data_IF_509440515563
#
_entry.id   IF_509440515563
#
_cell.length_a   1.000
_cell.length_b   1.000
_cell.length_c   1.000
_cell.angle_alpha   90.00
_cell.angle_beta   90.00
_cell.angle_gamma   90.00
#
_symmetry.space_group_name_H-M   'P 1'
#
loop_
_entity.id
_entity.type
_entity.pdbx_description
1 polymer ?
#
# COMPACT_ATOMS: atom_id res chain seq x y z
N UNK A 1 -47.70 39.90 41.14
CA UNK A 1 -46.61 40.57 41.58
C UNK A 1 -45.79 40.61 40.35
N UNK A 2 -46.07 41.51 39.69
CA UNK A 2 -44.34 42.56 39.33
C UNK A 2 -44.10 42.20 38.33
N UNK A 3 -43.76 42.32 37.18
CA UNK A 3 -43.03 43.10 36.19
C UNK A 3 -41.70 42.89 35.73
N UNK A 4 -40.86 43.33 34.77
CA UNK A 4 -41.19 44.17 33.75
C UNK A 4 -39.90 43.72 32.35
N UNK A 5 -40.25 43.67 31.41
CA UNK A 5 -39.83 44.63 30.55
C UNK A 5 -38.30 44.73 30.08
N UNK A 6 -37.85 45.00 28.66
CA UNK A 6 -38.63 45.26 27.35
C UNK A 6 -37.25 45.13 26.55
N UNK A 7 -37.15 45.32 24.91
CA UNK A 7 -36.45 45.07 23.99
C UNK A 7 -36.00 46.35 23.15
N UNK A 8 -35.22 46.00 22.84
CA UNK A 8 -35.40 46.75 21.38
C UNK A 8 -34.69 48.35 20.87
N UNK A 9 -34.51 48.90 20.00
CA UNK A 9 -33.27 48.70 18.68
C UNK A 9 -32.93 50.07 18.28
N UNK A 10 -32.39 50.06 17.10
CA UNK A 10 -32.32 50.96 16.51
C UNK A 10 -31.46 52.18 16.09
N UNK A 11 -30.33 52.09 14.94
CA UNK A 11 -29.73 52.95 14.49
C UNK A 11 -29.65 54.58 14.19
N UNK A 12 -28.47 55.07 13.59
CA UNK A 12 -28.48 56.13 12.86
C UNK A 12 -26.83 57.00 12.83
N UNK A 13 -26.20 56.96 12.29
CA UNK A 13 -25.31 58.17 10.95
C UNK A 13 -24.82 59.18 11.44
N UNK A 14 -23.49 59.37 10.39
CA UNK A 14 -22.41 60.28 10.35
C UNK A 14 -21.81 60.99 11.28
N UNK A 15 -20.98 61.71 10.87
CA UNK A 15 -20.16 62.53 9.64
C UNK A 15 -18.67 62.79 10.30
N UNK A 16 -17.90 63.29 8.87
CA UNK A 16 -16.21 64.11 9.27
C UNK A 16 -15.39 63.65 9.74
N UNK A 17 -13.91 63.75 9.22
CA UNK A 17 -12.86 64.48 8.72
C UNK A 17 -11.92 65.09 9.57
N UNK A 18 -10.74 65.15 9.27
CA UNK A 18 -9.64 66.22 9.99
C UNK A 18 -8.97 65.33 10.83
N UNK A 19 -7.71 65.26 10.53
CA UNK A 19 -6.69 66.04 9.87
C UNK A 19 -5.55 65.33 9.99
N UNK A 20 -4.19 65.60 8.88
CA UNK A 20 -2.97 65.38 8.44
C UNK A 20 -1.62 66.33 9.45
N UNK A 21 -0.98 65.55 9.75
CA UNK A 21 0.20 66.67 10.23
C UNK A 21 0.63 66.67 11.47
N UNK A 22 1.27 66.25 12.34
CA UNK A 22 2.83 66.61 12.58
C UNK A 22 3.89 65.63 12.91
N UNK A 23 5.07 66.01 12.26
CA UNK A 23 6.24 65.79 12.49
C UNK A 23 6.98 66.35 13.66
N UNK A 24 7.93 65.34 14.38
CA UNK A 24 8.80 66.49 15.74
C UNK A 24 8.96 64.76 16.63
N UNK A 25 10.39 64.23 15.81
CA UNK A 25 11.89 64.86 16.77
C UNK A 25 11.95 64.54 18.06
N UNK A 26 12.86 63.53 18.61
CA UNK A 26 14.32 63.54 18.92
C UNK A 26 14.71 62.56 19.77
N UNK A 27 15.58 61.90 19.10
CA UNK A 27 16.88 61.55 19.76
C UNK A 27 17.61 60.43 20.61
N UNK A 28 18.28 59.65 20.23
CA UNK A 28 19.43 58.85 20.73
C UNK A 28 19.04 58.03 21.85
N UNK A 29 19.31 56.66 21.18
CA UNK A 29 20.31 55.60 22.65
C UNK A 29 20.78 54.83 21.57
N UNK A 30 22.09 54.87 21.27
CA UNK A 30 23.18 53.89 20.58
C UNK A 30 23.47 52.93 21.05
N UNK A 31 23.47 51.93 20.22
CA UNK A 31 23.99 50.59 20.38
C UNK A 31 24.48 49.64 19.41
N UNK A 32 25.51 49.74 18.72
CA UNK A 32 26.39 48.72 17.78
C UNK A 32 25.85 47.30 17.99
N UNK A 33 25.13 46.47 16.62
CA UNK A 33 25.93 45.24 16.67
C UNK A 33 25.16 45.06 15.30
N UNK A 34 26.38 44.93 14.28
CA UNK A 34 26.08 44.76 12.87
C UNK A 34 26.83 43.09 12.85
N UNK A 35 26.08 42.15 12.80
CA UNK A 35 26.59 40.56 12.17
C UNK A 35 25.43 39.75 11.61
N UNK A 36 25.40 39.27 10.45
CA UNK A 36 24.62 38.42 9.65
C UNK A 36 24.54 37.19 10.20
N UNK A 37 23.81 36.85 10.68
CA UNK A 37 23.52 35.09 10.71
C UNK A 37 23.66 34.41 9.86
N UNK A 38 24.55 33.87 8.87
CA UNK A 38 24.48 32.41 8.27
C UNK A 38 23.68 31.17 8.74
N UNK A 39 22.98 30.90 8.13
CA UNK A 39 21.99 29.90 8.62
C UNK A 39 23.18 28.81 8.09
N UNK A 40 22.99 27.63 9.23
CA UNK A 40 24.38 26.80 9.27
C UNK A 40 23.40 25.68 8.10
N UNK A 41 24.19 24.96 6.51
CA UNK A 41 24.04 24.40 5.63
C UNK A 41 23.43 22.69 6.44
N UNK A 42 22.57 22.61 6.05
CA UNK A 42 22.39 21.11 6.92
C UNK A 42 23.36 19.69 6.04
N UNK A 43 24.52 19.41 6.73
CA UNK A 43 25.50 18.75 6.57
C UNK A 43 24.02 17.18 5.67
N UNK A 44 24.84 17.12 4.96
CA UNK A 44 24.22 15.70 4.50
C UNK A 44 24.52 14.89 4.92
N UNK A 45 23.94 13.62 5.48
CA UNK A 45 23.53 12.76 5.79
C UNK A 45 25.33 11.72 5.61
N UNK A 46 26.21 11.64 6.87
CA UNK A 46 27.01 10.78 6.60
C UNK A 46 26.73 9.20 5.94
N UNK A 47 26.66 9.14 4.84
CA UNK A 47 26.28 8.01 3.71
C UNK A 47 27.58 6.68 4.76
N UNK A 48 27.18 6.08 5.26
CA UNK A 48 28.16 4.86 5.87
C UNK A 48 29.25 4.23 4.77
N UNK A 49 29.55 5.14 3.97
CA UNK A 49 30.31 4.27 2.92
C UNK A 49 30.85 2.96 2.85
N UNK A 50 29.80 1.92 2.16
CA UNK A 50 30.10 0.94 1.52
C UNK A 50 31.48 0.91 0.67
N UNK A 51 32.49 0.04 0.85
CA UNK A 51 33.37 0.20 -0.22
C UNK A 51 32.87 -0.82 -1.33
N UNK A 52 32.03 -1.59 -1.83
CA UNK A 52 31.20 -2.11 -2.76
C UNK A 52 29.68 -2.18 -2.72
N UNK A 53 29.07 -1.34 -4.36
CA UNK A 53 28.13 -1.12 -4.24
C UNK A 53 26.71 -2.63 -4.14
N UNK A 54 25.70 -2.82 -3.44
CA UNK A 54 25.03 -3.55 -3.14
C UNK A 54 24.27 -3.88 -4.02
N UNK A 55 23.77 -5.00 -4.28
CA UNK A 55 23.01 -5.72 -5.45
C UNK A 55 21.50 -6.27 -4.49
N UNK A 56 20.37 -5.93 -4.11
CA UNK A 56 19.65 -6.53 -4.04
C UNK A 56 18.40 -7.51 -5.05
N UNK A 57 18.44 -8.08 -4.52
CA UNK A 57 17.32 -9.06 -5.41
C UNK A 57 16.02 -9.90 -4.58
N UNK A 58 14.82 -9.93 -4.98
CA UNK A 58 13.58 -10.43 -4.74
C UNK A 58 13.83 -11.85 -4.16
N UNK A 59 13.69 -12.01 -2.92
CA UNK A 59 13.46 -13.26 -2.37
C UNK A 59 12.74 -14.40 -3.24
N UNK A 60 13.88 -15.33 -3.76
CA UNK A 60 13.54 -16.53 -4.82
C UNK A 60 11.98 -17.35 -4.39
N UNK A 61 11.25 -17.36 -5.53
CA UNK A 61 10.23 -17.95 -5.30
C UNK A 61 10.25 -19.26 -4.97
N UNK A 62 9.51 -19.66 -3.90
CA UNK A 62 9.86 -21.21 -3.56
C UNK A 62 8.27 -22.08 -3.98
N UNK A 63 7.45 -21.51 -4.40
CA UNK A 63 5.66 -22.05 -5.11
C UNK A 63 6.56 -22.78 -5.94
N UNK A 64 6.07 -24.16 -5.75
CA UNK A 64 6.38 -25.87 -6.96
C UNK A 64 4.70 -25.57 -7.38
N UNK A 65 4.58 -25.38 -8.69
CA UNK A 65 3.92 -25.26 -9.43
C UNK A 65 3.56 -26.91 -9.90
N UNK A 66 4.09 -28.05 -9.63
CA UNK A 66 3.93 -29.29 -9.93
C UNK A 66 3.57 -30.12 -8.34
N UNK A 67 3.43 -29.45 -7.65
CA UNK A 67 2.87 -30.04 -6.30
C UNK A 67 3.07 -29.19 -4.85
N UNK A 68 1.41 -28.95 -4.71
CA UNK A 68 0.86 -27.67 -3.64
C UNK A 68 0.58 -28.02 -2.32
N UNK A 69 1.17 -28.14 -1.35
CA UNK A 69 1.29 -28.66 0.18
C UNK A 69 1.89 -27.91 1.19
N UNK A 70 1.14 -27.25 1.93
CA UNK A 70 1.24 -26.41 3.39
C UNK A 70 1.87 -24.88 2.31
N UNK A 71 0.73 -24.77 1.50
CA UNK A 71 1.23 -23.31 0.78
C UNK A 71 -0.17 -22.64 0.26
N UNK A 72 0.15 -20.95 0.56
CA UNK A 72 -0.50 -19.73 0.40
C UNK A 72 0.06 -19.04 -0.95
N UNK A 73 -1.24 -18.95 -1.84
CA UNK A 73 -0.82 -18.19 -3.02
C UNK A 73 -2.46 -17.19 -2.87
N UNK A 74 -1.89 -16.58 -3.93
CA UNK A 74 -2.64 -15.39 -4.59
C UNK A 74 -3.09 -16.09 -5.82
N UNK A 75 -4.21 -15.87 -6.08
CA UNK A 75 -4.95 -16.08 -7.46
C UNK A 75 -6.28 -15.31 -8.48
N UNK A 76 -6.38 -15.80 -9.57
CA UNK A 76 -7.15 -15.53 -10.14
C UNK A 76 -8.12 -16.21 -10.44
N UNK A 77 -9.58 -15.98 -10.95
CA UNK A 77 -10.82 -17.29 -11.42
C UNK A 77 -11.90 -16.27 -11.62
N UNK A 78 -12.91 -16.73 -12.23
CA UNK A 78 -13.86 -16.72 -12.47
C UNK A 78 -15.16 -18.13 -11.61
N UNK A 79 -16.25 -17.34 -11.29
CA UNK A 79 -17.03 -18.50 -10.33
C UNK A 79 -17.62 -19.63 -11.44
N UNK A 80 -17.43 -19.23 -12.78
CA UNK A 80 -17.70 -19.68 -13.58
C UNK A 80 -16.58 -21.59 -13.85
N UNK A 81 -15.49 -21.22 -13.41
CA UNK A 81 -14.50 -22.11 -13.22
C UNK A 81 -14.20 -22.93 -11.99
N UNK A 82 -15.54 -23.42 -11.09
CA UNK A 82 -15.79 -23.57 -10.16
C UNK A 82 -16.24 -24.71 -10.80
N UNK A 83 -16.38 -26.00 -10.73
CA UNK A 83 -16.71 -27.95 -11.45
C UNK A 83 -17.21 -28.70 -10.29
N UNK A 84 -18.00 -29.81 -10.46
CA UNK A 84 -18.18 -30.86 -9.95
C UNK A 84 -17.55 -31.69 -10.78
N UNK A 85 -16.65 -32.68 -10.13
CA UNK A 85 -16.53 -33.76 -11.03
C UNK A 85 -16.92 -34.73 -9.63
N UNK A 86 -17.57 -35.81 -9.84
CA UNK A 86 -18.56 -36.97 -9.27
C UNK A 86 -18.69 -36.76 -8.47
N UNK A 87 -18.63 -36.56 -6.90
CA UNK A 87 -19.19 -35.90 -5.52
C UNK A 87 -17.47 -34.85 -5.29
N UNK A 88 -16.99 -34.70 -5.79
CA UNK A 88 -16.33 -33.30 -5.39
C UNK A 88 -16.28 -32.11 -6.15
N UNK A 89 -15.99 -31.09 -5.64
CA UNK A 89 -15.79 -29.83 -5.92
C UNK A 89 -14.34 -29.26 -6.19
N UNK A 90 -14.25 -28.82 -7.39
CA UNK A 90 -12.98 -28.74 -7.92
C UNK A 90 -13.00 -27.24 -8.63
N UNK A 91 -11.78 -26.35 -8.94
CA UNK A 91 -11.54 -25.56 -9.08
C UNK A 91 -10.23 -25.09 -10.10
N UNK A 92 -10.83 -24.54 -11.55
CA UNK A 92 -9.04 -24.59 -11.92
C UNK A 92 -9.08 -22.48 -11.31
N UNK A 93 -7.71 -22.72 -11.12
CA UNK A 93 -6.88 -21.53 -10.36
C UNK A 93 -5.85 -21.12 -11.18
N UNK A 94 -5.97 -19.59 -11.73
CA UNK A 94 -4.48 -18.92 -12.14
C UNK A 94 -3.95 -18.56 -10.81
N UNK A 95 -3.20 -19.08 -10.82
CA UNK A 95 -1.43 -18.73 -9.88
C UNK A 95 -0.62 -17.29 -10.42
N UNK A 96 -0.62 -16.55 -9.25
CA UNK A 96 -0.06 -15.22 -9.06
C UNK A 96 0.90 -15.37 -8.28
N UNK A 97 2.00 -15.18 -8.08
CA UNK A 97 3.25 -14.59 -7.10
C UNK A 97 3.12 -12.92 -7.05
N UNK A 98 4.31 -12.39 -6.16
CA UNK A 98 4.87 -10.57 -6.76
C UNK A 98 6.23 -10.72 -6.03
N UNK A 99 7.00 -9.92 -6.12
CA UNK A 99 8.09 -9.93 -6.04
C UNK A 99 8.43 -9.85 -4.33
N UNK A 100 9.00 -10.36 -3.54
CA UNK A 100 9.02 -9.89 -2.19
C UNK A 100 10.67 -9.69 -1.95
N UNK A 101 11.11 -8.15 -0.97
CA UNK A 101 12.25 -8.20 -0.50
C UNK A 101 12.29 -7.98 1.33
N UNK A 102 13.48 -8.81 1.43
CA UNK A 102 13.64 -8.90 3.12
C UNK A 102 14.00 -6.76 3.25
N UNK A 103 13.67 -6.65 4.59
CA UNK A 103 13.75 -5.45 4.73
C UNK A 103 15.34 -5.15 5.45
N UNK A 104 15.70 -6.35 5.63
CA UNK A 104 17.06 -5.59 6.14
C UNK A 104 17.98 -5.18 4.77
N UNK A 105 17.84 -5.82 3.68
CA UNK A 105 18.49 -5.82 2.82
C UNK A 105 18.09 -4.21 1.62
N UNK A 106 16.51 -3.97 1.85
CA UNK A 106 15.76 -2.71 2.02
C UNK A 106 16.39 -1.30 2.82
N UNK A 107 16.56 -1.83 3.75
CA UNK A 107 16.98 -0.91 4.96
C UNK A 107 18.40 -0.37 4.32
N UNK A 108 19.65 -1.21 3.85
CA UNK A 108 20.75 -0.96 3.80
C UNK A 108 20.54 0.01 2.52
N UNK A 109 19.49 -0.24 1.75
CA UNK A 109 20.09 0.50 0.10
C UNK A 109 19.79 2.06 0.11
N UNK A 110 21.29 2.19 -0.50
CA UNK A 110 21.57 3.81 -0.76
C UNK A 110 22.10 3.99 -2.09
N UNK A 111 22.27 5.22 -2.79
CA UNK A 111 22.78 6.00 -3.59
C UNK A 111 23.68 4.66 -4.60
N UNK A 112 23.89 4.91 -5.47
CA UNK A 112 25.15 3.80 -6.34
C UNK A 112 24.66 2.68 -5.99
N UNK A 113 23.63 1.68 -5.40
CA UNK A 113 23.29 0.19 -5.18
C UNK A 113 22.43 -0.10 -6.52
N UNK A 114 21.74 -1.72 -6.37
CA UNK A 114 21.22 -1.75 -7.67
C UNK A 114 19.85 -2.50 -6.95
N UNK A 115 18.87 -2.37 -7.16
CA UNK A 115 17.88 -2.88 -6.97
C UNK A 115 17.26 -3.63 -8.53
N UNK A 116 17.29 -5.38 -8.06
CA UNK A 116 16.66 -5.85 -9.02
C UNK A 116 15.50 -6.18 -9.15
N UNK A 117 14.54 -5.73 -9.79
CA UNK A 117 13.25 -5.67 -9.69
C UNK A 117 12.58 -5.93 -11.17
N UNK A 118 11.26 -6.73 -11.16
CA UNK A 118 10.91 -7.29 -12.41
C UNK A 118 11.58 -7.84 -13.74
N UNK A 119 12.89 -8.58 -12.70
CA UNK A 119 13.85 -8.62 -13.76
C UNK A 119 14.54 -7.70 -14.29
N UNK A 120 14.50 -6.62 -14.24
CA UNK A 120 15.38 -4.76 -14.67
C UNK A 120 16.54 -4.81 -13.56
N UNK A 121 17.57 -4.34 -13.41
CA UNK A 121 18.70 -3.69 -12.99
C UNK A 121 17.74 -2.35 -12.62
N UNK A 122 17.79 -1.63 -12.07
CA UNK A 122 17.52 -0.40 -11.49
C UNK A 122 18.74 -0.22 -10.52
N UNK A 123 19.26 1.05 -11.22
CA UNK A 123 20.55 1.96 -10.28
C UNK A 123 20.16 2.64 -9.94
N UNK A 124 20.33 2.54 -8.36
CA UNK A 124 19.52 3.52 -7.27
C UNK A 124 20.26 4.76 -7.48
N UNK A 125 19.92 6.04 -8.01
CA UNK A 125 20.24 7.34 -7.74
C UNK A 125 19.37 8.36 -6.70
N UNK A 126 18.92 7.93 -6.08
CA UNK A 126 18.20 8.27 -5.11
C UNK A 126 16.83 7.42 -4.24
N UNK A 127 16.87 7.85 -3.16
CA UNK A 127 15.74 6.68 -2.26
C UNK A 127 15.15 8.23 -1.45
N UNK A 128 13.90 7.92 -1.20
CA UNK A 128 13.38 8.92 -0.59
C UNK A 128 12.27 7.33 0.44
N UNK A 129 12.61 7.49 1.60
CA UNK A 129 11.84 6.59 2.56
C UNK A 129 10.63 7.86 3.58
N UNK A 130 9.65 7.36 3.16
CA UNK A 130 8.63 7.51 4.23
C UNK A 130 8.44 6.81 5.38
N UNK A 131 7.83 7.76 6.29
CA UNK A 131 7.19 7.17 7.33
C UNK A 131 5.86 6.35 7.71
N UNK A 132 5.54 6.19 6.15
CA UNK A 132 4.13 5.84 6.35
C UNK A 132 4.60 3.65 5.21
N UNK A 133 5.91 3.65 5.54
CA UNK A 133 6.65 2.34 4.76
C UNK A 133 6.63 2.61 3.06
N UNK A 134 6.19 3.63 2.69
CA UNK A 134 6.69 3.72 1.21
C UNK A 134 7.89 3.80 0.90
N UNK A 135 8.20 3.37 -0.05
CA UNK A 135 10.01 4.02 -0.52
C UNK A 135 9.91 4.01 -2.01
N UNK A 136 10.41 5.61 -1.91
CA UNK A 136 10.13 5.72 -3.36
C UNK A 136 12.06 5.62 -3.96
N UNK A 137 11.81 4.99 -4.98
CA UNK A 137 13.48 5.05 -5.49
C UNK A 137 13.53 5.91 -6.70
N UNK A 138 14.49 6.50 -7.23
CA UNK A 138 14.70 7.46 -8.28
C UNK A 138 13.28 8.24 -8.94
N UNK A 139 12.74 8.79 -7.54
CA UNK A 139 11.85 9.87 -7.72
C UNK A 139 10.26 9.13 -8.19
N UNK A 140 10.36 8.19 -7.91
CA UNK A 140 8.87 6.88 -7.77
C UNK A 140 8.21 6.23 -9.28
N UNK A 141 7.49 5.74 -9.11
CA UNK A 141 6.76 5.50 -10.64
C UNK A 141 6.39 6.63 -11.28
N UNK A 142 5.68 7.72 -10.92
CA UNK A 142 6.02 9.11 -12.06
C UNK A 142 7.29 9.52 -12.65
N UNK A 143 8.26 9.49 -12.05
CA UNK A 143 9.13 10.05 -12.51
C UNK A 143 10.49 8.61 -13.34
N UNK A 144 9.32 7.55 -13.45
CA UNK A 144 9.96 6.35 -14.19
C UNK A 144 10.88 5.79 -13.00
N UNK A 145 10.77 5.92 -11.55
CA UNK A 145 11.57 5.30 -10.63
C UNK A 145 10.76 4.22 -10.40
N UNK A 146 10.97 3.81 -9.59
CA UNK A 146 10.53 2.52 -8.57
C UNK A 146 9.91 2.59 -6.94
N UNK A 147 8.54 1.93 -7.19
CA UNK A 147 7.71 2.25 -5.56
C UNK A 147 8.14 1.09 -4.69
N UNK A 148 8.29 0.70 -3.73
CA UNK A 148 8.50 -0.59 -2.63
C UNK A 148 7.27 0.21 -1.62
N UNK A 149 6.89 -0.50 -1.32
CA UNK A 149 5.89 -0.75 0.09
C UNK A 149 6.16 -1.76 1.03
N UNK A 150 5.96 -1.62 2.35
CA UNK A 150 6.03 -2.41 3.69
C UNK A 150 4.85 -3.20 3.64
N UNK A 151 4.42 -4.45 3.89
CA UNK A 151 3.72 -5.55 3.94
C UNK A 151 3.35 -6.46 5.19
N UNK A 152 4.27 -6.92 5.90
CA UNK A 152 5.00 -7.09 7.36
C UNK A 152 6.40 -6.74 7.70
N UNK A 153 6.61 -6.97 9.30
CA UNK A 153 7.27 -5.82 9.67
C UNK A 153 8.59 -6.35 9.45
N UNK A 154 9.15 -7.27 8.46
CA UNK A 154 10.31 -7.42 7.56
C UNK A 154 10.55 -8.03 6.60
N UNK A 155 9.39 -7.60 5.70
CA UNK A 155 9.12 -7.65 4.15
C UNK A 155 8.77 -6.78 3.24
N UNK A 156 9.29 -6.10 2.02
CA UNK A 156 8.39 -5.16 1.34
C UNK A 156 8.41 -5.77 -0.16
N UNK A 157 7.87 -5.20 -0.89
CA UNK A 157 7.37 -5.24 -2.28
C UNK A 157 6.98 -4.44 -3.32
N UNK A 158 7.53 -4.64 -4.76
CA UNK A 158 7.10 -4.05 -5.84
C UNK A 158 5.86 -3.54 -5.80
N UNK A 159 5.71 -1.71 -6.43
CA UNK A 159 4.61 -1.65 -6.39
C UNK A 159 4.43 -0.76 -7.72
N UNK A 160 3.35 -1.00 -8.94
CA UNK A 160 3.32 -0.08 -9.99
C UNK A 160 2.13 0.62 -9.77
N UNK A 161 2.52 2.31 -9.13
CA UNK A 161 1.35 3.23 -9.61
C UNK A 161 0.13 3.19 -8.42
N UNK A 162 0.52 3.55 -7.24
CA UNK A 162 -0.86 3.36 -6.57
C UNK A 162 -1.99 2.24 -6.21
N UNK A 163 -2.00 1.06 -7.07
CA UNK A 163 -2.58 0.08 -6.99
C UNK A 163 -1.49 -1.14 -6.60
N UNK A 164 -1.55 -1.52 -5.27
CA UNK A 164 -1.33 -2.55 -4.63
C UNK A 164 0.27 -3.69 -5.18
N UNK A 165 0.43 -4.64 -4.93
CA UNK A 165 1.35 -5.58 -5.38
C UNK A 165 1.57 -5.81 -6.98
N UNK A 166 2.76 -5.38 -7.07
CA UNK A 166 2.57 -6.25 -9.14
C UNK A 166 2.44 -7.72 -8.80
N UNK A 167 1.92 -8.06 -9.33
CA UNK A 167 1.30 -9.85 -9.28
C UNK A 167 1.90 -10.42 -10.96
N UNK A 168 2.67 -11.27 -11.16
CA UNK A 168 2.82 -11.91 -12.02
C UNK A 168 2.45 -13.73 -12.28
N UNK A 169 2.00 -13.99 -13.29
CA UNK A 169 1.33 -14.94 -13.59
C UNK A 169 2.33 -16.41 -13.27
N UNK A 170 2.25 -17.52 -12.57
CA UNK A 170 3.10 -18.38 -12.92
C UNK A 170 2.63 -19.25 -13.51
N UNK A 171 1.18 -19.56 -13.99
CA UNK A 171 0.23 -20.51 -14.38
C UNK A 171 -0.93 -20.59 -13.93
N UNK A 172 -1.82 -22.02 -14.53
CA UNK A 172 -2.75 -22.83 -14.20
C UNK A 172 -2.78 -23.84 -13.68
N UNK A 173 -3.58 -24.34 -12.47
CA UNK A 173 -4.02 -25.36 -11.24
C UNK A 173 -5.36 -25.77 -11.39
N UNK A 174 -5.79 -26.88 -11.77
CA UNK A 174 -6.88 -27.23 -11.68
C UNK A 174 -6.86 -28.34 -9.76
N UNK A 175 -7.39 -27.49 -8.65
CA UNK A 175 -7.37 -28.60 -7.18
C UNK A 175 -8.99 -29.04 -7.20
N UNK A 176 -8.65 -29.75 -6.42
CA UNK A 176 -9.91 -30.48 -5.89
C UNK A 176 -10.21 -29.28 -4.41
N UNK A 177 -10.92 -28.79 -3.74
CA UNK A 177 -11.52 -28.19 -2.47
C UNK A 177 -11.78 -29.49 -1.30
N UNK A 178 -10.61 -29.45 -0.06
CA UNK A 178 -11.33 -30.57 0.31
C UNK A 178 -12.53 -30.72 1.55
N UNK A 179 -12.90 -31.64 2.31
CA UNK A 179 -14.38 -32.10 2.71
C UNK A 179 -14.32 -30.89 3.91
N UNK A 180 -13.39 -30.25 4.32
CA UNK A 180 -13.41 -28.72 5.50
C UNK A 180 -13.03 -27.82 4.56
N UNK A 181 -13.27 -27.58 3.23
CA UNK A 181 -13.15 -26.64 2.82
C UNK A 181 -13.56 -25.41 3.13
N UNK A 182 -13.19 -23.96 3.52
CA UNK A 182 -14.19 -22.89 3.71
C UNK A 182 -13.87 -21.73 2.33
N UNK A 183 -14.62 -20.82 2.18
CA UNK A 183 -14.55 -19.97 1.32
C UNK A 183 -14.89 -18.77 2.73
N UNK A 184 -14.13 -17.63 2.90
CA UNK A 184 -14.42 -16.39 3.58
C UNK A 184 -14.63 -15.26 2.79
N UNK A 185 -15.31 -14.70 2.10
CA UNK A 185 -15.62 -13.51 1.27
C UNK A 185 -15.91 -12.65 2.26
N UNK A 186 -15.03 -11.37 2.40
CA UNK A 186 -14.97 -10.02 3.50
C UNK A 186 -14.65 -9.17 1.85
N UNK A 187 -15.50 -9.43 0.87
CA UNK A 187 -15.26 -8.36 -0.45
C UNK A 187 -16.09 -7.13 -0.59
N UNK A 188 -17.02 -7.57 0.29
CA UNK A 188 -18.03 -6.10 0.51
C UNK A 188 -17.74 -5.13 1.99
N UNK A 189 -17.62 -3.83 1.53
CA UNK A 189 -17.55 -3.89 2.97
C UNK A 189 -18.57 -3.17 3.51
N UNK A 190 -20.14 -3.22 2.71
CA UNK A 190 -20.96 -2.98 3.43
C UNK A 190 -21.76 -4.00 4.39
N UNK A 191 -21.28 -5.17 3.97
CA UNK A 191 -21.88 -6.53 4.85
C UNK A 191 -20.96 -7.24 5.65
N UNK A 192 -21.10 -8.09 6.75
CA UNK A 192 -19.84 -9.15 7.58
C UNK A 192 -19.45 -9.97 6.23
N UNK A 193 -18.32 -10.47 6.96
CA UNK A 193 -17.89 -11.28 5.90
C UNK A 193 -18.77 -12.74 5.74
N UNK A 194 -19.03 -13.34 4.60
CA UNK A 194 -20.06 -14.34 4.13
C UNK A 194 -18.81 -15.78 4.09
N UNK A 195 -19.49 -16.74 4.64
CA UNK A 195 -19.18 -18.10 4.44
C UNK A 195 -19.45 -19.33 3.91
N UNK A 196 -19.09 -19.66 2.88
CA UNK A 196 -19.70 -21.28 2.65
C UNK A 196 -18.53 -22.40 2.32
N UNK A 197 -19.33 -23.28 2.03
CA UNK A 197 -18.95 -24.82 2.12
C UNK A 197 -18.36 -24.63 1.10
N UNK A 198 -17.82 -25.98 0.30
CA UNK A 198 -17.62 -26.52 -1.41
C UNK A 198 -18.95 -26.54 -1.66
N UNK A 199 -19.89 -27.12 -1.55
CA UNK A 199 -21.18 -27.21 -1.83
C UNK A 199 -21.88 -26.30 -1.63
N UNK A 200 -22.34 -25.44 -0.92
CA UNK A 200 -22.74 -23.90 -0.90
C UNK A 200 -22.02 -23.21 -2.34
N UNK A 201 -20.58 -23.43 -1.99
CA UNK A 201 -20.15 -21.67 -2.80
C UNK A 201 -20.28 -22.75 -4.81
N UNK A 202 -20.50 -24.09 -4.49
CA UNK A 202 -20.63 -24.32 -6.15
C UNK A 202 -22.15 -23.83 -6.64
N UNK A 203 -23.17 -24.36 -5.58
CA UNK A 203 -24.18 -24.22 -5.91
C UNK A 203 -25.17 -22.45 -6.22
N UNK A 204 -24.14 -21.76 -5.26
CA UNK A 204 -24.19 -20.12 -5.44
C UNK A 204 -23.35 -19.42 -6.94
N UNK A 205 -22.35 -20.09 -7.18
CA UNK A 205 -21.49 -19.69 -8.20
C UNK A 205 -21.44 -18.60 -9.45
N UNK A 206 -23.24 -19.11 -9.96
CA UNK A 206 -23.83 -18.38 -11.08
C UNK A 206 -24.51 -17.08 -10.27
N UNK A 207 -25.04 -16.73 -9.26
CA UNK A 207 -24.85 -15.43 -8.02
C UNK A 207 -23.50 -14.84 -7.87
N UNK A 208 -22.68 -15.38 -7.55
CA UNK A 208 -21.58 -14.88 -7.13
C UNK A 208 -20.90 -13.03 -7.97
N UNK A 209 -21.26 -12.05 -7.52
CA UNK A 209 -20.64 -11.26 -8.09
C UNK A 209 -18.89 -11.05 -7.92
N UNK A 210 -18.39 -10.43 -9.04
CA UNK A 210 -17.02 -9.84 -8.69
C UNK A 210 -16.34 -10.72 -9.23
N UNK A 211 -15.05 -10.71 -9.92
CA UNK A 211 -14.09 -11.47 -10.36
C UNK A 211 -13.36 -11.85 -8.59
N UNK A 212 -12.59 -13.19 -8.49
CA UNK A 212 -11.52 -13.24 -7.99
C UNK A 212 -10.46 -12.87 -8.76
N UNK A 213 -9.59 -11.78 -8.12
CA UNK A 213 -8.33 -11.40 -8.50
C UNK A 213 -7.42 -11.57 -7.65
N UNK A 214 -5.80 -11.78 -8.26
CA UNK A 214 -4.68 -11.73 -7.10
C UNK A 214 -4.70 -10.76 -6.55
N UNK A 215 -4.85 -9.77 -6.55
CA UNK A 215 -4.68 -8.94 -5.28
C UNK A 215 -5.61 -8.60 -4.42
N UNK A 216 -6.70 -9.71 -4.65
CA UNK A 216 -8.19 -9.90 -3.44
C UNK A 216 -8.24 -11.06 -3.22
N UNK A 217 -7.64 -12.33 -3.49
CA UNK A 217 -8.03 -13.50 -3.43
C UNK A 217 -6.50 -14.51 -3.25
N UNK A 218 -6.79 -15.15 -2.07
CA UNK A 218 -5.74 -15.97 -1.05
C UNK A 218 -6.08 -17.17 -1.61
N UNK A 219 -5.68 -18.42 -1.70
CA UNK A 219 -5.60 -19.41 -1.86
C UNK A 219 -4.62 -20.26 -0.92
N UNK A 220 -5.39 -21.35 0.45
CA UNK A 220 -4.54 -21.83 1.18
C UNK A 220 -4.22 -23.29 0.72
N UNK A 221 -3.26 -23.88 1.09
CA UNK A 221 -3.46 -25.84 0.03
C UNK A 221 -2.63 -26.10 0.71
N UNK A 222 -3.15 -27.86 1.34
CA UNK A 222 -2.90 -28.55 1.96
C UNK A 222 -2.94 -30.15 2.04
N UNK A 223 -1.66 -30.84 1.51
CA UNK A 223 -1.78 -32.12 0.76
C UNK A 223 -2.63 -32.35 -0.58
N UNK A 224 -2.49 -31.12 -1.21
CA UNK A 224 -2.73 -31.13 -2.63
C UNK A 224 -4.58 -30.72 -2.84
N UNK A 225 -4.83 -30.36 -1.68
CA UNK A 225 -6.49 -29.81 -1.76
C UNK A 225 -6.36 -28.35 -1.35
N UNK A 226 -7.46 -27.67 -1.90
CA UNK A 226 -7.70 -26.37 -1.21
C UNK A 226 -8.40 -26.86 -0.07
N UNK A 227 -7.90 -25.92 0.96
CA UNK A 227 -8.42 -26.16 2.62
C UNK A 227 -9.13 -24.45 2.89
N UNK A 228 -8.90 -23.07 1.73
CA UNK A 228 -9.59 -22.21 2.53
C UNK A 228 -9.35 -21.28 1.17
N UNK A 229 -10.46 -20.56 0.93
CA UNK A 229 -10.15 -19.06 -0.15
C UNK A 229 -10.19 -18.23 0.71
N UNK A 230 -9.62 -16.73 0.70
CA UNK A 230 -9.91 -15.81 1.80
C UNK A 230 -10.18 -14.82 0.22
N UNK A 231 -11.09 -14.24 0.27
CA UNK A 231 -11.52 -12.79 -0.69
C UNK A 231 -11.51 -11.41 0.23
N UNK A 232 -10.49 -10.80 -0.08
CA UNK A 232 -10.89 -9.14 0.74
C UNK A 232 -11.68 -8.14 0.10
N UNK A 233 -11.86 -6.81 0.75
CA UNK A 233 -12.18 -6.06 0.01
C UNK A 233 -10.92 -4.88 -0.22
N UNK A 234 -11.01 -4.79 -1.53
CA UNK A 234 -9.99 -3.57 -2.07
C UNK A 234 -10.40 -2.38 -2.53
N UNK A 235 -10.53 -1.37 -1.88
CA UNK A 235 -11.46 0.39 -2.39
C UNK A 235 -10.42 0.47 -3.68
#
# INVERSE_FOLDING_TARGET
MTACAGAASETATQEGAVDEESQGAIREAVAENDQAQEQPKRDKTQETERTEPLTVEPVRETLNMTHFDNCTFAAGFKPQQIHQDESNVIITLTVYDYEHFHKADIDELQAGDTLRIDGKECLITSIDRQESGQIEINGGPAQGGEELRMVEEDSFYGSAMAVGRSYHKLGEVTLQMDENFVLTDDSDPDTPPQVYTAEELFAIRDRLIGEFKPYNTAVTVKEEKIISIYRKFMP
#
